data_IF_422282927742
#
_entry.id   IF_422282927742
#
_cell.length_a   1.000
_cell.length_b   1.000
_cell.length_c   1.000
_cell.angle_alpha   90.00
_cell.angle_beta   90.00
_cell.angle_gamma   90.00
#
_symmetry.space_group_name_H-M   'P 1'
#
loop_
_entity.id
_entity.type
_entity.pdbx_description
1 polymer ?
#
# COMPACT_ATOMS: atom_id res chain seq x y z
N UNK A 1 -7.28 1.80 -22.09
CA UNK A 1 -7.44 2.26 -21.12
C UNK A 1 -9.10 1.92 -20.73
N UNK A 2 -9.20 0.80 -20.50
CA UNK A 2 -10.57 0.37 -19.52
C UNK A 2 -10.68 1.65 -18.94
N UNK A 3 -11.42 3.37 -18.78
CA UNK A 3 -12.28 3.72 -18.06
C UNK A 3 -12.44 3.01 -17.04
N UNK A 4 -12.25 2.90 -15.75
CA UNK A 4 -13.27 2.25 -14.97
C UNK A 4 -14.49 3.48 -14.51
N UNK A 5 -15.61 3.29 -14.91
CA UNK A 5 -16.44 4.09 -14.90
C UNK A 5 -16.32 4.89 -13.24
N UNK A 6 -16.31 6.01 -12.77
CA UNK A 6 -15.66 6.28 -11.58
C UNK A 6 -17.42 5.87 -11.03
N UNK A 7 -16.51 5.58 -10.11
CA UNK A 7 -18.08 4.76 -9.29
C UNK A 7 -18.37 6.10 -8.21
N UNK A 8 -20.00 6.10 -8.43
CA UNK A 8 -20.76 7.06 -7.75
C UNK A 8 -20.89 6.74 -6.17
N UNK A 9 -20.18 7.54 -5.51
CA UNK A 9 -20.04 7.44 -4.08
C UNK A 9 -20.52 8.87 -3.52
N UNK A 10 -22.13 8.66 -2.78
CA UNK A 10 -22.98 9.32 -2.47
C UNK A 10 -23.53 9.86 -0.62
N UNK A 11 -23.87 10.86 -0.47
CA UNK A 11 -24.39 10.48 1.31
C UNK A 11 -25.79 11.28 1.08
N UNK A 12 -26.77 10.70 1.23
CA UNK A 12 -28.24 10.88 1.31
C UNK A 12 -29.05 10.94 2.84
N UNK A 13 -28.97 12.02 3.83
CA UNK A 13 -29.63 11.58 4.92
C UNK A 13 -30.90 11.22 4.89
N UNK A 14 -31.72 11.84 3.71
CA UNK A 14 -33.16 11.81 3.81
C UNK A 14 -33.56 10.45 3.42
N UNK A 15 -33.15 9.79 2.06
CA UNK A 15 -33.89 8.94 0.73
C UNK A 15 -33.03 7.78 0.64
N UNK A 16 -33.95 6.56 1.43
CA UNK A 16 -33.65 4.93 1.07
C UNK A 16 -34.08 4.38 0.23
N UNK A 17 -35.28 5.19 -0.89
CA UNK A 17 -35.59 4.45 -2.00
C UNK A 17 -35.14 4.03 -3.17
N UNK A 18 -34.19 4.88 -3.55
CA UNK A 18 -33.57 4.69 -4.96
C UNK A 18 -32.57 3.91 -5.25
N UNK A 19 -32.48 3.00 -4.56
CA UNK A 19 -31.18 1.81 -5.27
C UNK A 19 -31.86 0.32 -5.26
N UNK A 20 -31.04 -0.49 -6.12
CA UNK A 20 -31.76 -2.09 -6.29
C UNK A 20 -31.83 -2.78 -4.95
N UNK A 21 -31.18 -2.15 -4.07
CA UNK A 21 -31.19 -2.79 -2.95
C UNK A 21 -30.61 -2.24 -1.88
N UNK A 22 -31.04 -2.50 -0.35
CA UNK A 22 -31.08 -1.49 0.48
C UNK A 22 -29.98 -2.56 1.89
N UNK A 23 -29.05 -2.29 1.99
CA UNK A 23 -28.21 -2.71 3.43
C UNK A 23 -27.97 -1.73 4.78
N UNK A 24 -28.81 -3.25 5.62
CA UNK A 24 -28.98 -2.68 6.84
C UNK A 24 -28.23 -3.42 8.02
N UNK A 25 -27.94 -2.79 9.00
CA UNK A 25 -26.68 -3.38 9.86
C UNK A 25 -27.49 -3.27 10.94
N UNK A 26 -26.90 -4.86 11.40
CA UNK A 26 -27.67 -5.43 12.66
C UNK A 26 -26.39 -5.87 13.77
N UNK A 27 -26.57 -5.60 15.10
CA UNK A 27 -25.62 -5.47 16.16
C UNK A 27 -26.35 -7.31 16.68
N UNK A 28 -25.14 -7.61 17.38
CA UNK A 28 -25.47 -8.78 17.81
C UNK A 28 -26.34 -9.00 19.23
N UNK A 29 -26.09 -7.56 20.09
CA UNK A 29 -26.88 -6.91 21.09
C UNK A 29 -27.91 -6.49 21.44
N UNK A 30 -27.96 -5.74 19.96
CA UNK A 30 -29.56 -4.27 19.79
C UNK A 30 -30.11 -5.10 18.58
N UNK A 31 -30.51 -5.59 18.42
CA UNK A 31 -31.38 -6.51 17.51
C UNK A 31 -33.23 -6.69 17.96
N UNK A 32 -33.99 -6.16 17.67
CA UNK A 32 -35.07 -6.11 18.58
C UNK A 32 -35.89 -6.58 17.40
N UNK A 33 -35.97 -6.87 16.22
CA UNK A 33 -36.96 -7.95 15.50
C UNK A 33 -36.98 -8.93 15.39
N UNK A 34 -37.63 -9.76 15.68
CA UNK A 34 -37.76 -11.02 15.74
C UNK A 34 -37.91 -12.08 13.97
N UNK A 35 -38.18 -11.26 13.43
CA UNK A 35 -37.89 -11.97 12.21
C UNK A 35 -36.48 -11.56 11.91
N UNK A 36 -35.78 -10.53 11.98
CA UNK A 36 -33.87 -10.05 11.58
C UNK A 36 -33.26 -11.26 12.42
N UNK A 37 -33.63 -11.33 14.13
CA UNK A 37 -32.95 -12.69 15.02
C UNK A 37 -33.30 -13.85 14.21
N UNK A 38 -33.90 -14.62 13.41
CA UNK A 38 -34.16 -15.61 13.05
C UNK A 38 -33.20 -15.90 11.68
N UNK A 39 -32.89 -14.71 11.26
CA UNK A 39 -32.09 -15.19 10.07
C UNK A 39 -30.55 -14.84 9.90
N UNK A 40 -30.07 -13.74 10.96
CA UNK A 40 -28.95 -13.24 11.43
C UNK A 40 -28.71 -13.33 12.89
N UNK A 41 -27.32 -13.57 13.52
CA UNK A 41 -26.73 -13.57 14.50
C UNK A 41 -26.19 -12.30 14.70
N UNK A 42 -25.93 -11.14 14.12
CA UNK A 42 -24.86 -9.80 14.01
C UNK A 42 -24.37 -10.09 14.23
N UNK A 43 -22.96 -11.51 13.82
CA UNK A 43 -21.43 -11.61 13.48
C UNK A 43 -20.81 -10.58 12.61
N UNK A 44 -19.86 -10.10 12.78
CA UNK A 44 -18.89 -9.09 11.68
C UNK A 44 -18.90 -9.88 10.22
N UNK A 45 -19.72 -9.30 9.23
CA UNK A 45 -19.66 -9.87 7.90
C UNK A 45 -20.70 -10.99 7.67
N UNK A 46 -21.44 -11.10 8.69
CA UNK A 46 -22.05 -12.13 8.50
C UNK A 46 -23.49 -11.43 7.43
N UNK A 47 -24.15 -12.49 6.96
CA UNK A 47 -25.03 -11.75 5.70
C UNK A 47 -25.96 -12.68 5.89
N UNK A 48 -27.32 -11.79 5.64
CA UNK A 48 -28.65 -12.80 5.47
C UNK A 48 -29.75 -11.51 4.70
N UNK A 49 -30.40 -12.10 3.48
CA UNK A 49 -31.02 -11.86 2.54
C UNK A 49 -32.36 -11.76 2.99
N UNK A 50 -33.54 -10.57 2.59
CA UNK A 50 -34.83 -10.80 2.34
C UNK A 50 -34.96 -10.29 1.06
N UNK A 51 -35.85 -11.39 0.11
CA UNK A 51 -37.03 -10.88 -0.59
C UNK A 51 -38.24 -10.57 -0.68
N UNK A 52 -38.95 -9.67 0.39
CA UNK A 52 -39.98 -8.76 0.47
C UNK A 52 -40.18 -8.50 -1.97
N UNK A 53 -41.14 -8.09 -2.00
CA UNK A 53 -41.58 -7.78 -3.60
C UNK A 53 -41.35 -6.07 -3.71
N UNK A 54 -41.69 -5.55 -2.36
CA UNK A 54 -41.51 -3.96 -2.30
C UNK A 54 -40.06 -3.64 -2.21
N UNK A 55 -39.26 -4.13 -1.68
CA UNK A 55 -37.81 -3.84 -1.01
C UNK A 55 -36.55 -5.27 -0.62
N UNK A 56 -35.85 -5.81 -1.71
CA UNK A 56 -34.97 -6.22 -1.62
C UNK A 56 -33.71 -5.87 -0.63
N UNK A 57 -33.50 -6.11 0.70
CA UNK A 57 -32.67 -5.79 1.72
C UNK A 57 -32.13 -6.90 2.19
N UNK A 58 -30.64 -6.52 1.97
CA UNK A 58 -29.37 -7.18 2.82
C UNK A 58 -29.42 -6.99 4.21
N UNK A 59 -29.42 -7.71 5.09
CA UNK A 59 -28.64 -7.45 6.47
C UNK A 59 -27.59 -8.23 6.30
N UNK A 60 -27.01 -7.04 7.41
CA UNK A 60 -25.16 -7.28 7.46
C UNK A 60 -24.91 -7.16 9.59
N UNK A 61 -24.39 -8.08 9.78
CA UNK A 61 -23.53 -8.31 10.93
C UNK A 61 -22.06 -7.11 11.35
N UNK A 62 -22.23 -6.08 12.37
CA UNK A 62 -21.69 -5.80 12.78
C UNK A 62 -20.90 -5.82 14.08
N UNK A 63 -21.31 -6.76 14.72
CA UNK A 63 -20.65 -7.37 15.96
C UNK A 63 -21.56 -6.84 16.91
N UNK A 64 -20.70 -6.63 18.45
CA UNK A 64 -21.23 -6.46 19.70
C UNK A 64 -21.04 -4.62 19.46
N UNK A 65 -22.27 -4.07 19.82
CA UNK A 65 -22.06 -2.50 19.49
C UNK A 65 -21.22 -1.76 20.79
N UNK A 66 -20.67 -2.73 21.93
CA UNK A 66 -20.33 -1.42 22.49
C UNK A 66 -18.14 -2.37 22.34
N UNK A 67 -18.08 -3.30 21.38
CA UNK A 67 -16.72 -3.57 21.18
C UNK A 67 -16.80 -3.61 19.58
N UNK A 68 -17.23 -3.09 18.63
CA UNK A 68 -17.08 -3.28 17.55
C UNK A 68 -15.86 -1.79 17.28
N UNK A 69 -15.18 -2.48 16.14
CA UNK A 69 -13.93 -1.83 16.12
C UNK A 69 -13.90 -0.74 14.72
N UNK A 70 -13.15 0.13 14.80
CA UNK A 70 -13.08 0.40 13.06
C UNK A 70 -12.56 -0.46 12.21
N UNK A 71 -12.05 -1.40 12.74
CA UNK A 71 -11.35 -2.50 11.45
C UNK A 71 -12.93 -3.20 11.42
N UNK A 72 -13.92 -3.40 12.10
CA UNK A 72 -14.89 -4.64 12.23
C UNK A 72 -16.09 -3.67 10.89
N UNK A 73 -16.05 -3.29 11.26
CA UNK A 73 -17.43 -1.58 10.34
C UNK A 73 -16.39 -1.95 8.92
N UNK A 74 -15.08 -1.98 8.51
CA UNK A 74 -14.53 -2.17 7.37
C UNK A 74 -14.77 -3.56 6.22
N UNK A 75 -14.79 -4.57 7.46
CA UNK A 75 -15.16 -6.01 6.93
C UNK A 75 -16.52 -5.89 6.51
N UNK A 76 -17.40 -5.84 7.87
CA UNK A 76 -18.94 -5.70 7.94
C UNK A 76 -19.10 -5.00 5.89
N UNK A 77 -18.72 -3.91 6.14
CA UNK A 77 -18.92 -2.98 4.74
C UNK A 77 -18.40 -3.79 3.49
N UNK A 78 -17.17 -4.19 3.25
CA UNK A 78 -16.37 -5.30 2.44
C UNK A 78 -16.95 -6.49 2.23
N UNK A 79 -18.17 -6.76 3.55
CA UNK A 79 -18.52 -8.61 3.24
C UNK A 79 -19.96 -7.89 2.09
N UNK A 80 -20.43 -6.57 2.65
CA UNK A 80 -21.74 -6.14 1.68
C UNK A 80 -21.13 -6.09 0.28
N UNK A 81 -20.07 -5.77 -0.17
CA UNK A 81 -19.93 -4.82 -1.17
C UNK A 81 -19.52 -6.02 -2.23
N UNK A 82 -18.95 -7.46 -1.65
CA UNK A 82 -18.95 -8.38 -2.24
C UNK A 82 -19.51 -9.02 -2.74
N UNK A 83 -20.75 -8.99 -2.00
CA UNK A 83 -22.33 -9.63 -2.26
C UNK A 83 -22.94 -8.69 -3.53
N UNK A 84 -22.70 -7.30 -2.99
CA UNK A 84 -23.65 -6.60 -4.11
C UNK A 84 -22.76 -6.56 -5.60
N UNK A 85 -21.37 -6.65 -5.55
CA UNK A 85 -20.88 -6.95 -6.58
C UNK A 85 -20.75 -8.28 -7.42
N UNK A 86 -20.72 -9.36 -6.72
CA UNK A 86 -21.19 -11.10 -6.95
C UNK A 86 -22.36 -11.14 -7.67
N UNK A 87 -23.52 -10.34 -7.19
CA UNK A 87 -24.90 -10.46 -7.72
C UNK A 87 -25.37 -9.20 -8.99
N UNK A 88 -24.32 -8.98 -8.95
CA UNK A 88 -24.09 -7.65 -10.62
C UNK A 88 -25.16 -6.67 -10.48
N UNK A 89 -26.07 -5.93 -8.66
CA UNK A 89 -26.38 -4.76 -8.53
C UNK A 89 -25.82 -3.94 -9.16
N UNK A 90 -26.73 -2.96 -9.77
CA UNK A 90 -26.25 -1.51 -10.10
C UNK A 90 -26.00 -0.62 -9.77
N UNK A 91 -27.15 -0.35 -7.91
CA UNK A 91 -26.94 0.63 -6.98
C UNK A 91 -27.17 -0.21 -5.90
N UNK A 92 -26.85 0.71 -4.61
CA UNK A 92 -26.89 0.13 -3.05
C UNK A 92 -27.03 1.11 -2.98
N UNK A 93 -28.44 1.08 -1.32
CA UNK A 93 -28.08 2.27 -0.37
C UNK A 93 -27.63 1.45 0.70
N UNK A 94 -26.55 1.97 2.03
CA UNK A 94 -26.45 1.51 2.68
C UNK A 94 -26.64 2.04 3.85
N UNK A 95 -26.99 1.44 4.97
CA UNK A 95 -27.52 2.15 6.09
C UNK A 95 -26.04 2.21 6.79
N UNK A 96 -25.96 3.68 7.49
CA UNK A 96 -24.84 4.06 7.90
C UNK A 96 -25.10 3.78 9.54
N UNK A 97 -23.95 2.65 9.86
CA UNK A 97 -24.13 1.85 11.21
C UNK A 97 -24.06 3.01 12.23
N UNK A 98 -25.24 2.93 13.47
CA UNK A 98 -25.00 3.54 14.82
C UNK A 98 -24.62 3.39 15.86
N UNK A 99 -24.09 3.72 16.55
CA UNK A 99 -23.65 3.28 17.69
C UNK A 99 -23.20 4.65 18.89
N UNK A 100 -23.69 5.17 19.80
CA UNK A 100 -23.12 6.00 20.86
C UNK A 100 -21.69 5.74 21.02
N UNK A 101 -21.17 4.92 20.84
CA UNK A 101 -19.60 5.06 21.55
C UNK A 101 -19.03 4.93 19.89
N UNK A 102 -19.63 4.98 18.81
CA UNK A 102 -19.05 5.53 17.53
C UNK A 102 -18.50 6.91 16.91
N UNK A 103 -17.35 7.22 16.90
CA UNK A 103 -16.42 8.46 16.37
C UNK A 103 -16.84 8.95 15.06
N UNK A 104 -16.22 10.21 14.70
CA UNK A 104 -15.98 10.42 12.90
C UNK A 104 -14.93 9.26 12.22
N UNK A 105 -14.01 8.68 13.25
CA UNK A 105 -13.55 7.85 12.46
C UNK A 105 -14.31 6.32 12.28
N UNK A 106 -15.18 6.04 13.07
CA UNK A 106 -15.70 4.64 12.77
C UNK A 106 -16.48 4.72 10.93
N UNK A 107 -17.31 5.85 10.51
CA UNK A 107 -17.77 6.60 9.32
C UNK A 107 -16.64 6.55 8.84
N UNK A 108 -15.76 7.00 8.92
CA UNK A 108 -14.31 6.86 7.79
C UNK A 108 -14.14 5.51 7.26
N UNK A 109 -14.29 4.42 8.57
CA UNK A 109 -13.86 3.13 8.26
C UNK A 109 -15.14 2.64 7.40
N UNK A 110 -16.11 2.89 7.64
CA UNK A 110 -16.83 2.19 6.97
C UNK A 110 -17.19 2.33 5.58
N UNK A 111 -16.66 4.23 5.38
CA UNK A 111 -16.92 4.32 4.31
C UNK A 111 -15.35 3.31 2.94
N UNK A 112 -14.56 3.60 3.99
CA UNK A 112 -13.19 2.69 3.29
C UNK A 112 -13.93 1.33 3.04
N UNK A 113 -14.53 0.16 3.73
CA UNK A 113 -14.84 -0.88 3.43
C UNK A 113 -15.72 -1.14 2.38
N UNK A 114 -16.82 -0.06 1.93
CA UNK A 114 -17.64 0.10 1.07
C UNK A 114 -16.71 0.27 -0.02
N UNK A 115 -15.77 1.21 -0.51
CA UNK A 115 -15.39 1.53 -1.41
C UNK A 115 -14.19 0.79 -1.95
N UNK A 116 -13.25 0.18 -0.95
CA UNK A 116 -12.67 -1.31 -0.75
C UNK A 116 -13.00 -2.66 -1.41
N UNK A 117 -14.10 -2.81 -0.85
CA UNK A 117 -14.52 -4.04 -1.02
C UNK A 117 -15.73 -4.30 -2.41
N UNK A 118 -15.78 -3.02 -3.14
CA UNK A 118 -16.63 -2.72 -4.42
C UNK A 118 -15.19 -3.06 -5.18
N UNK A 119 -13.68 -2.78 -4.94
CA UNK A 119 -12.80 -3.28 -6.11
C UNK A 119 -12.71 -4.50 -6.72
N UNK A 120 -12.56 -4.34 -8.07
CA UNK A 120 -12.29 -5.95 -9.08
C UNK A 120 -11.10 -4.76 -10.31
N UNK A 121 -10.29 -5.57 -9.98
CA UNK A 121 -9.70 -5.03 -11.26
C UNK A 121 -10.15 -6.11 -12.92
N UNK A 122 -10.47 -5.96 -13.83
CA UNK A 122 -11.16 -6.18 -14.84
C UNK A 122 -10.33 -5.72 -16.19
N UNK A 123 -9.52 -4.83 -16.32
CA UNK A 123 -9.01 -4.09 -17.57
C UNK A 123 -8.94 -5.10 -18.42
N UNK A 124 -8.12 -6.13 -18.10
CA UNK A 124 -7.64 -6.77 -19.50
C UNK A 124 -8.69 -8.10 -19.81
N UNK A 125 -10.24 -7.98 -19.32
CA UNK A 125 -11.37 -9.22 -19.38
C UNK A 125 -12.20 -8.97 -20.33
N UNK A 126 -12.48 -9.57 -21.74
CA UNK A 126 -12.85 -8.73 -22.90
C UNK A 126 -14.00 -9.50 -22.96
N UNK A 127 -14.44 -10.24 -22.37
CA UNK A 127 -15.62 -10.81 -22.27
C UNK A 127 -16.86 -10.52 -21.20
N UNK A 128 -17.89 -10.77 -20.76
CA UNK A 128 -19.03 -10.51 -20.09
C UNK A 128 -18.29 -10.46 -18.16
N UNK A 129 -17.28 -11.29 -18.58
CA UNK A 129 -16.40 -11.22 -16.93
C UNK A 129 -16.29 -9.95 -16.68
N UNK A 130 -15.54 -9.53 -17.87
CA UNK A 130 -15.18 -7.57 -17.88
C UNK A 130 -16.38 -6.55 -17.24
N UNK A 131 -17.51 -7.10 -17.29
CA UNK A 131 -18.89 -6.21 -17.40
C UNK A 131 -18.33 -6.16 -15.54
N UNK A 132 -18.21 -4.52 -15.04
CA UNK A 132 -18.27 -4.08 -13.71
C UNK A 132 -19.81 -3.12 -13.74
N UNK A 133 -20.94 -3.81 -13.12
CA UNK A 133 -22.26 -3.03 -13.08
C UNK A 133 -22.61 -2.05 -11.49
N UNK A 134 -21.77 -2.24 -10.93
CA UNK A 134 -21.95 -1.27 -9.95
C UNK A 134 -21.77 0.38 -9.90
N UNK A 135 -22.88 0.79 -10.23
CA UNK A 135 -22.59 2.34 -10.97
C UNK A 135 -22.54 3.15 -9.57
N UNK A 136 -23.89 2.79 -8.21
CA UNK A 136 -23.60 3.96 -7.29
C UNK A 136 -23.92 3.15 -6.15
N UNK A 137 -23.35 3.70 -4.90
CA UNK A 137 -23.11 3.57 -3.47
C UNK A 137 -23.64 4.79 -3.14
N UNK A 138 -24.93 4.81 -2.21
CA UNK A 138 -25.49 5.89 -1.56
C UNK A 138 -25.21 5.79 0.31
N UNK A 139 -25.02 5.70 0.46
CA UNK A 139 -25.02 5.87 2.37
C UNK A 139 -25.91 6.68 3.28
N UNK A 140 -27.14 6.02 3.45
CA UNK A 140 -28.12 6.74 4.18
C UNK A 140 -28.09 7.07 5.41
N UNK A 141 -28.76 7.83 5.93
CA UNK A 141 -28.99 7.80 7.13
C UNK A 141 -28.06 9.33 8.38
N UNK A 142 -27.91 9.10 9.23
CA UNK A 142 -27.09 10.05 10.22
C UNK A 142 -26.07 9.53 10.39
N UNK A 143 -24.85 10.22 9.57
CA UNK A 143 -23.60 9.96 9.77
C UNK A 143 -22.22 11.65 9.24
N UNK A 144 -21.40 10.82 9.63
CA UNK A 144 -20.95 12.21 9.83
C UNK A 144 -19.42 12.50 8.26
N UNK A 145 -21.15 13.70 7.35
CA UNK A 145 -20.34 13.15 5.91
C UNK A 145 -19.18 13.46 5.45
N UNK A 146 -18.51 14.15 6.67
CA UNK A 146 -16.62 14.66 6.22
C UNK A 146 -15.74 12.99 6.25
N UNK A 147 -16.19 12.82 7.66
CA UNK A 147 -15.21 11.66 8.12
C UNK A 147 -15.54 10.53 6.69
N UNK A 148 -16.90 10.48 6.15
CA UNK A 148 -17.26 9.67 5.04
C UNK A 148 -16.80 9.59 3.74
N UNK A 149 -16.49 11.13 3.69
CA UNK A 149 -15.69 11.90 2.07
C UNK A 149 -14.62 11.03 2.25
N UNK A 150 -14.12 11.37 3.74
CA UNK A 150 -12.44 11.16 3.64
C UNK A 150 -12.20 9.96 3.04
N UNK A 151 -12.94 8.61 4.10
CA UNK A 151 -13.15 7.28 4.08
C UNK A 151 -12.67 6.74 2.57
N UNK A 152 -13.69 7.94 1.39
CA UNK A 152 -14.00 7.28 0.45
C UNK A 152 -12.67 7.40 -0.44
N UNK A 153 -11.92 8.99 0.21
CA UNK A 153 -11.18 9.53 -0.64
C UNK A 153 -9.67 8.53 -0.27
N UNK A 154 -9.66 8.44 0.50
CA UNK A 154 -8.01 7.02 1.50
C UNK A 154 -8.55 6.15 0.54
N UNK A 155 -9.87 5.33 0.51
CA UNK A 155 -10.21 4.34 -0.21
C UNK A 155 -9.89 4.15 -1.56
N UNK A 156 -10.50 5.21 -2.51
CA UNK A 156 -10.24 4.99 -3.80
C UNK A 156 -8.42 5.32 -3.73
N UNK A 157 -7.53 5.75 -3.02
CA UNK A 157 -6.13 6.11 -3.07
C UNK A 157 -5.64 4.31 -3.16
N UNK A 158 -5.97 4.20 -2.10
CA UNK A 158 -5.64 2.54 -2.34
C UNK A 158 -5.80 1.79 -3.20
N UNK A 159 -7.26 1.83 -4.23
CA UNK A 159 -7.37 1.33 -5.22
C UNK A 159 -6.87 1.48 -6.68
N UNK A 160 -5.99 2.95 -6.41
CA UNK A 160 -4.86 2.97 -7.29
C UNK A 160 -4.01 2.44 -7.35
N UNK A 161 -3.51 2.05 -6.14
CA UNK A 161 -2.13 1.86 -5.61
C UNK A 161 -2.56 -0.26 -5.96
N UNK A 162 -3.53 -0.02 -6.02
CA UNK A 162 -3.72 -1.63 -6.01
C UNK A 162 -3.60 -1.70 -7.76
N UNK A 163 -4.62 -0.84 -8.94
CA UNK A 163 -4.23 -0.74 -10.10
C UNK A 163 -3.06 -0.81 -10.20
N UNK A 164 -1.61 0.05 -10.01
CA UNK A 164 -0.59 -0.06 -10.46
C UNK A 164 -0.01 -1.03 -10.01
N UNK A 165 -0.22 -2.18 -9.06
CA UNK A 165 0.51 -3.15 -8.64
C UNK A 165 -0.36 -4.43 -9.69
N UNK A 166 -1.73 -4.57 -9.69
CA UNK A 166 -2.43 -5.67 -10.68
C UNK A 166 -2.22 -5.40 -12.26
N UNK A 167 -1.61 -4.17 -12.40
CA UNK A 167 -1.08 -4.23 -13.83
C UNK A 167 -0.06 -5.31 -14.54
N UNK A 168 -0.19 -5.75 -16.03
CA UNK A 168 0.71 -6.55 -16.04
C UNK A 168 2.22 -5.59 -16.27
N UNK A 169 3.69 -6.17 -15.92
CA UNK A 169 4.94 -5.53 -15.99
C UNK A 169 5.08 -5.19 -17.20
N UNK A 170 4.26 -4.93 -18.30
CA UNK A 170 4.25 -4.54 -19.70
C UNK A 170 3.42 -3.40 -19.93
N UNK A 171 2.70 -2.92 -18.76
CA UNK A 171 2.07 -1.86 -18.72
C UNK A 171 2.35 -1.05 -17.63
N UNK A 172 2.80 -1.54 -16.45
CA UNK A 172 3.39 -0.89 -15.34
C UNK A 172 4.58 -0.63 -15.04
N UNK A 173 5.12 -0.13 -16.36
CA UNK A 173 6.27 0.11 -16.67
C UNK A 173 7.12 1.22 -15.46
N UNK A 174 8.42 1.16 -15.61
CA UNK A 174 8.98 2.29 -14.87
C UNK A 174 8.35 3.95 -15.47
N UNK A 175 8.43 4.00 -16.94
CA UNK A 175 8.08 4.85 -17.57
C UNK A 175 6.55 5.29 -16.88
N UNK A 176 5.77 4.48 -17.07
CA UNK A 176 4.54 4.45 -16.46
C UNK A 176 3.81 5.02 -15.20
N UNK A 177 5.19 4.59 -14.17
CA UNK A 177 5.10 4.99 -12.66
C UNK A 177 5.24 6.61 -12.82
N UNK A 178 6.50 6.65 -13.98
CA UNK A 178 7.16 8.25 -13.76
C UNK A 178 5.39 9.53 -14.32
N UNK A 179 4.86 8.60 -14.82
CA UNK A 179 3.71 9.55 -15.95
C UNK A 179 2.33 9.45 -14.96
N UNK A 180 2.35 8.59 -14.12
CA UNK A 180 1.09 8.66 -13.12
C UNK A 180 1.99 9.45 -12.10
N UNK A 181 3.21 9.56 -11.20
CA UNK A 181 3.67 10.60 -10.53
C UNK A 181 3.14 12.18 -10.96
N UNK A 182 3.46 12.20 -12.61
CA UNK A 182 3.00 13.36 -13.24
C UNK A 182 1.84 13.84 -13.14
N UNK A 183 1.13 12.85 -13.38
CA UNK A 183 -0.43 13.02 -13.43
C UNK A 183 -0.81 13.44 -12.30
N UNK A 184 -0.99 12.88 -11.05
CA UNK A 184 -0.98 13.10 -9.20
C UNK A 184 -0.66 14.63 -9.19
N UNK A 185 0.81 14.54 -9.56
CA UNK A 185 1.45 16.10 -8.95
C UNK A 185 1.31 17.52 -9.32
N UNK A 186 0.43 16.88 -10.66
CA UNK A 186 -0.38 18.54 -11.53
C UNK A 186 -1.89 18.49 -10.61
N UNK A 187 -2.43 17.02 -10.26
CA UNK A 187 -3.56 17.23 -9.62
C UNK A 187 -3.35 17.87 -8.31
N UNK A 188 -1.79 17.85 -7.63
CA UNK A 188 -2.13 17.58 -6.21
C UNK A 188 -0.80 18.88 -6.18
N UNK A 189 -0.83 19.84 -7.39
CA UNK A 189 0.12 20.69 -7.21
C UNK A 189 1.70 20.61 -6.40
N UNK A 190 1.86 19.59 -6.99
CA UNK A 190 3.26 19.02 -6.44
C UNK A 190 4.75 18.89 -7.50
N UNK A 191 5.45 19.51 -7.13
CA UNK A 191 6.61 19.25 -8.04
C UNK A 191 7.13 17.95 -8.15
N UNK A 192 7.47 17.13 -9.33
CA UNK A 192 7.67 16.00 -9.82
C UNK A 192 9.28 16.30 -10.29
N UNK A 193 10.02 15.25 -10.09
CA UNK A 193 10.95 15.25 -10.98
C UNK A 193 11.25 14.41 -11.22
N UNK A 194 11.43 13.88 -12.75
CA UNK A 194 12.20 12.26 -12.94
C UNK A 194 13.64 12.30 -14.09
N UNK A 195 14.32 11.73 -13.40
CA UNK A 195 15.79 11.30 -13.34
C UNK A 195 16.03 10.61 -14.67
N UNK A 196 16.31 10.33 -15.83
CA UNK A 196 16.83 9.14 -16.37
C UNK A 196 17.98 8.48 -16.10
N UNK A 197 18.72 7.57 -16.37
CA UNK A 197 19.63 6.58 -16.85
C UNK A 197 20.71 7.19 -16.61
N UNK A 198 20.78 8.43 -17.43
CA UNK A 198 22.18 9.12 -17.88
C UNK A 198 22.42 9.92 -16.60
N UNK A 199 20.99 10.24 -16.09
CA UNK A 199 21.08 11.39 -15.08
C UNK A 199 21.58 10.96 -13.85
N UNK A 200 20.68 10.19 -13.47
CA UNK A 200 20.86 8.89 -11.87
C UNK A 200 22.96 8.89 -11.67
N UNK A 201 22.49 8.13 -13.32
CA UNK A 201 24.69 7.21 -13.02
C UNK A 201 25.74 8.88 -12.74
N UNK A 202 25.02 9.62 -13.69
CA UNK A 202 26.30 11.01 -13.16
C UNK A 202 25.94 11.11 -12.13
N UNK A 203 24.90 11.14 -10.92
CA UNK A 203 24.78 11.39 -10.00
C UNK A 203 25.71 10.47 -9.01
N UNK A 204 26.25 9.96 -9.42
CA UNK A 204 26.57 8.76 -8.65
C UNK A 204 25.86 7.75 -8.03
N UNK A 205 24.76 7.47 -8.31
CA UNK A 205 23.99 6.17 -8.26
C UNK A 205 23.94 4.78 -8.45
N UNK A 206 25.56 4.43 -8.21
CA UNK A 206 25.84 3.15 -9.29
C UNK A 206 24.93 1.91 -8.29
N UNK A 207 24.59 1.57 -7.11
CA UNK A 207 23.95 0.48 -7.22
C UNK A 207 22.46 0.56 -8.08
N UNK A 208 22.10 1.74 -8.13
CA UNK A 208 20.36 1.65 -8.78
C UNK A 208 21.02 1.65 -10.22
N UNK A 209 22.30 1.99 -10.77
CA UNK A 209 22.80 1.80 -12.38
C UNK A 209 23.06 0.59 -12.71
N UNK A 210 23.74 -0.43 -11.52
CA UNK A 210 24.05 -1.70 -11.40
C UNK A 210 22.93 -2.22 -11.98
N UNK A 211 21.57 -2.76 -10.94
CA UNK A 211 20.41 -3.57 -11.55
C UNK A 211 19.85 -2.99 -12.62
N UNK A 212 19.68 -1.96 -12.52
CA UNK A 212 19.30 -1.24 -14.12
C UNK A 212 19.71 -1.72 -15.54
N UNK A 213 20.98 -2.24 -15.16
CA UNK A 213 21.57 -2.33 -16.63
C UNK A 213 21.50 -3.40 -17.48
N UNK A 214 20.86 -4.29 -17.01
CA UNK A 214 20.68 -5.51 -17.64
C UNK A 214 19.03 -5.48 -18.32
N UNK A 215 18.63 -4.29 -18.12
CA UNK A 215 16.84 -4.00 -18.38
C UNK A 215 17.27 -3.15 -20.11
N UNK A 216 16.76 -3.62 -20.98
CA UNK A 216 16.54 -2.48 -22.16
C UNK A 216 15.06 -1.45 -21.47
N UNK A 217 14.29 -1.92 -20.16
CA UNK A 217 13.51 -0.82 -20.33
C UNK A 217 13.80 0.45 -19.66
N UNK A 218 13.48 1.56 -19.88
CA UNK A 218 14.07 2.82 -19.26
C UNK A 218 13.84 3.13 -17.84
N UNK A 219 15.05 2.85 -16.78
CA UNK A 219 14.61 3.81 -15.73
C UNK A 219 14.38 4.52 -14.77
N UNK A 220 13.53 5.44 -13.98
CA UNK A 220 13.01 6.34 -14.05
C UNK A 220 13.76 6.67 -12.04
N UNK A 221 14.32 7.28 -11.77
CA UNK A 221 14.19 7.65 -10.29
C UNK A 221 13.44 9.21 -9.91
N UNK A 222 12.57 8.98 -9.84
CA UNK A 222 11.14 9.26 -9.14
C UNK A 222 11.25 10.31 -8.10
N UNK A 223 10.83 11.94 -7.96
CA UNK A 223 10.34 12.50 -6.88
C UNK A 223 9.10 12.95 -7.03
N UNK A 224 9.07 13.18 -5.97
CA UNK A 224 7.67 13.95 -5.89
C UNK A 224 7.39 14.74 -4.79
N UNK A 225 7.30 16.31 -4.72
CA UNK A 225 7.77 17.00 -3.39
C UNK A 225 6.55 17.47 -3.10
N UNK A 226 5.79 17.54 -2.15
CA UNK A 226 4.60 18.38 -1.78
C UNK A 226 4.57 19.36 -0.27
N UNK A 227 4.64 20.48 -0.52
CA UNK A 227 4.53 21.51 0.25
C UNK A 227 3.89 22.28 0.54
N UNK A 228 2.70 21.67 1.53
CA UNK A 228 1.00 21.62 2.35
C UNK A 228 1.45 22.50 4.17
N UNK A 229 2.75 22.44 4.63
CA UNK A 229 2.63 22.72 5.59
C UNK A 229 2.37 24.67 5.65
N UNK A 230 1.95 24.72 7.10
CA UNK A 230 1.93 26.35 7.06
C UNK A 230 3.54 27.30 6.96
N UNK A 231 4.21 26.39 7.48
CA UNK A 231 5.64 26.97 7.30
C UNK A 231 6.44 25.80 5.82
N UNK A 232 7.21 26.52 4.96
CA UNK A 232 8.49 25.75 4.20
C UNK A 232 9.55 25.45 4.81
N UNK A 233 9.92 25.87 5.86
CA UNK A 233 11.26 25.15 6.68
C UNK A 233 10.56 24.16 7.60
N UNK A 234 9.32 23.95 7.85
CA UNK A 234 8.94 22.05 8.29
C UNK A 234 9.20 21.17 7.93
N UNK A 235 10.35 20.62 8.31
CA UNK A 235 11.08 19.24 8.05
C UNK A 235 10.05 18.18 7.11
N UNK A 236 10.71 17.77 6.03
CA UNK A 236 9.63 17.05 5.50
C UNK A 236 9.24 15.37 6.19
N UNK A 237 8.22 14.57 6.31
CA UNK A 237 8.51 13.37 5.72
C UNK A 237 8.46 12.73 4.61
N UNK A 238 9.71 11.86 4.63
CA UNK A 238 9.98 11.10 3.65
C UNK A 238 9.70 9.95 3.09
N UNK A 239 9.68 9.30 2.55
CA UNK A 239 8.80 8.17 2.36
C UNK A 239 8.98 7.80 0.74
N UNK A 240 9.76 6.40 0.58
CA UNK A 240 10.85 6.11 -0.59
C UNK A 240 10.06 4.53 -0.43
N UNK A 241 9.94 3.89 -1.75
CA UNK A 241 9.53 2.87 -2.05
C UNK A 241 9.83 2.28 -2.97
N UNK A 242 10.25 0.73 -3.45
CA UNK A 242 10.75 -0.09 -3.68
C UNK A 242 9.79 -0.16 -5.18
N UNK A 243 10.31 0.16 -6.24
CA UNK A 243 9.81 0.02 -7.48
C UNK A 243 9.83 -0.70 -8.65
N UNK A 244 10.55 -2.13 -8.49
CA UNK A 244 10.93 -3.14 -9.01
C UNK A 244 9.28 -3.56 -10.16
N UNK A 245 9.45 -3.06 -11.25
CA UNK A 245 8.13 -3.53 -11.99
C UNK A 245 8.14 -4.83 -12.29
N UNK A 246 9.43 -5.59 -12.68
CA UNK A 246 9.51 -6.79 -13.07
C UNK A 246 10.96 -7.48 -11.75
N UNK A 247 10.70 -8.62 -11.57
CA UNK A 247 12.43 -8.95 -10.84
C UNK A 247 12.65 -10.92 -11.08
N UNK A 248 13.33 -11.11 -12.36
CA UNK A 248 13.74 -12.19 -12.90
C UNK A 248 14.71 -12.91 -11.37
N UNK A 249 15.12 -11.56 -10.55
CA UNK A 249 16.62 -12.27 -9.80
C UNK A 249 17.50 -11.79 -11.07
N UNK A 250 17.70 -11.52 -11.92
CA UNK A 250 19.27 -11.19 -12.19
C UNK A 250 19.51 -12.51 -12.78
N UNK A 251 21.24 -12.78 -13.17
CA UNK A 251 21.84 -13.41 -12.64
C UNK A 251 21.46 -15.07 -11.83
N UNK A 252 21.44 -14.73 -10.81
CA UNK A 252 20.82 -15.35 -9.46
C UNK A 252 19.39 -15.70 -10.09
N UNK A 253 18.83 -16.24 -11.20
CA UNK A 253 17.57 -16.39 -11.73
C UNK A 253 16.67 -17.32 -10.75
N UNK A 254 15.56 -16.59 -10.69
CA UNK A 254 14.97 -17.20 -9.65
C UNK A 254 14.00 -18.51 -10.59
N UNK A 255 13.17 -19.51 -9.81
CA UNK A 255 12.48 -20.67 -10.41
C UNK A 255 11.77 -19.46 -10.96
N UNK A 256 10.95 -20.68 -12.39
CA UNK A 256 10.11 -20.23 -13.18
C UNK A 256 8.34 -20.11 -12.44
N UNK A 257 8.44 -21.35 -11.42
CA UNK A 257 6.90 -20.87 -10.61
C UNK A 257 7.19 -20.03 -10.20
N UNK A 258 5.98 -19.49 -10.46
CA UNK A 258 5.58 -17.91 -9.42
C UNK A 258 6.50 -16.65 -10.02
N UNK A 259 6.99 -16.74 -10.81
CA UNK A 259 7.77 -15.38 -11.32
C UNK A 259 7.02 -14.65 -11.70
N UNK A 260 5.80 -14.61 -12.36
CA UNK A 260 4.90 -13.92 -12.75
C UNK A 260 3.86 -13.25 -11.50
N UNK A 261 4.43 -13.53 -10.14
CA UNK A 261 4.20 -12.73 -8.90
C UNK A 261 4.81 -11.53 -9.19
N UNK A 262 5.88 -11.80 -9.40
CA UNK A 262 6.84 -10.91 -9.31
C UNK A 262 6.92 -9.51 -10.29
N UNK A 263 5.72 -9.38 -10.46
CA UNK A 263 5.22 -8.08 -11.19
C UNK A 263 3.97 -7.60 -10.16
N UNK A 264 4.45 -8.03 -8.74
CA UNK A 264 3.75 -7.16 -7.58
C UNK A 264 5.24 -6.27 -6.59
N UNK A 265 6.17 -6.81 -7.04
CA UNK A 265 7.68 -6.39 -6.73
C UNK A 265 7.86 -4.95 -6.69
N UNK A 266 7.19 -4.07 -7.05
CA UNK A 266 6.82 -2.59 -7.27
C UNK A 266 5.48 -2.25 -5.99
N UNK A 267 5.38 -3.02 -5.27
CA UNK A 267 4.09 -2.88 -4.36
C UNK A 267 5.01 -1.23 -3.40
N UNK A 268 6.08 -1.33 -3.03
CA UNK A 268 6.49 -0.48 -2.33
C UNK A 268 6.31 1.02 -2.81
N UNK A 269 6.56 0.91 -4.06
CA UNK A 269 6.20 2.15 -4.93
C UNK A 269 4.62 2.71 -5.16
N UNK A 270 3.45 1.43 -5.24
CA UNK A 270 2.62 1.47 -5.34
C UNK A 270 2.26 2.21 -3.69
N UNK A 271 2.32 1.39 -2.47
CA UNK A 271 1.87 2.38 -1.56
C UNK A 271 2.18 3.67 -1.60
N UNK A 272 3.70 4.29 -1.79
CA UNK A 272 4.48 5.89 -2.12
C UNK A 272 3.25 6.58 -2.80
N UNK A 273 2.71 6.04 -4.11
CA UNK A 273 2.09 6.21 -5.02
C UNK A 273 0.71 6.70 -4.76
N UNK A 274 -0.41 5.73 -3.84
CA UNK A 274 -1.14 5.54 -3.20
C UNK A 274 -1.04 6.68 -2.39
N UNK A 275 -0.51 6.92 -1.32
CA UNK A 275 -0.10 8.35 -0.07
C UNK A 275 -0.53 9.41 -0.78
N UNK A 276 0.60 9.62 -1.93
CA UNK A 276 0.57 10.75 -2.67
C UNK A 276 -0.78 11.46 -3.83
N UNK A 277 -1.43 10.01 -3.92
CA UNK A 277 -2.72 10.22 -4.41
C UNK A 277 -3.55 11.31 -3.78
N UNK A 278 -3.78 10.25 -2.47
CA UNK A 278 -4.69 10.72 -0.92
C UNK A 278 -4.14 12.25 -1.33
N UNK A 279 -2.95 12.33 -0.68
CA UNK A 279 -2.18 13.46 -0.32
C UNK A 279 -2.68 14.82 -1.45
N UNK A 280 -2.54 14.47 -2.54
CA UNK A 280 -3.27 15.69 -3.68
C UNK A 280 -4.66 15.65 -3.27
N UNK A 281 -5.36 15.01 -2.43
CA UNK A 281 -6.80 15.56 -2.57
C UNK A 281 -7.15 16.21 -1.18
N UNK A 282 -6.33 15.67 -0.26
CA UNK A 282 -6.55 15.52 1.30
C UNK A 282 -6.31 16.70 1.77
N UNK A 283 -4.79 17.55 0.83
CA UNK A 283 -4.38 18.58 1.23
C UNK A 283 -4.06 18.42 2.64
N UNK A 284 -3.10 17.54 3.33
CA UNK A 284 -2.83 17.73 4.53
C UNK A 284 -1.50 18.52 4.67
N UNK A 285 -1.80 19.50 6.07
CA UNK A 285 -0.88 20.34 6.67
C UNK A 285 0.52 19.83 6.86
N UNK A 286 1.46 19.02 5.89
CA UNK A 286 2.60 18.80 6.11
C UNK A 286 3.48 18.71 4.98
N UNK A 287 4.61 18.89 5.22
CA UNK A 287 5.81 19.25 4.11
C UNK A 287 6.24 17.02 3.36
N UNK A 288 5.82 17.09 2.79
CA UNK A 288 6.02 15.20 2.61
C UNK A 288 6.91 15.25 1.11
N UNK A 289 8.01 13.92 0.83
CA UNK A 289 8.56 13.89 -0.18
C UNK A 289 8.56 12.47 -0.17
N UNK A 290 8.62 11.87 -1.74
CA UNK A 290 8.11 11.02 -1.69
C UNK A 290 9.15 10.30 -2.91
N UNK A 291 9.57 9.40 -2.62
CA UNK A 291 11.09 8.66 -4.18
C UNK A 291 10.72 7.71 -4.11
N UNK A 292 10.73 7.10 -5.31
CA UNK A 292 10.76 6.15 -6.33
C UNK A 292 12.13 5.59 -7.47
N UNK A 293 12.94 4.72 -6.54
CA UNK A 293 13.97 4.14 -8.05
C UNK A 293 13.17 2.82 -8.55
N UNK A 294 12.96 3.08 -9.51
CA UNK A 294 12.01 2.12 -10.55
C UNK A 294 13.15 1.83 -11.94
N UNK A 295 12.90 0.21 -11.98
CA UNK A 295 13.98 -0.41 -12.73
C UNK A 295 13.20 -1.72 -13.03
N UNK A 296 13.32 -2.96 -13.92
CA UNK A 296 13.42 -4.27 -14.11
C UNK A 296 14.64 -4.77 -13.70
N UNK A 297 14.93 -5.96 -12.95
CA UNK A 297 16.00 -6.48 -12.33
C UNK A 297 16.00 -7.78 -13.70
N UNK A 298 16.77 -7.62 -14.59
CA UNK A 298 16.43 -8.85 -15.85
C UNK A 298 17.49 -9.29 -16.15
N UNK A 299 17.82 -10.96 -16.87
CA UNK A 299 19.26 -11.62 -17.17
C UNK A 299 18.92 -10.84 -18.25
N UNK A 300 20.20 -10.03 -18.89
CA UNK A 300 20.98 -9.95 -20.06
C UNK A 300 21.83 -9.55 -20.15
N UNK A 301 22.75 -9.74 -21.51
CA UNK A 301 23.99 -9.58 -21.55
C UNK A 301 24.61 -8.38 -21.03
N UNK A 302 24.31 -7.53 -20.74
CA UNK A 302 24.98 -6.55 -19.67
C UNK A 302 24.48 -6.24 -18.49
N UNK A 303 23.80 -7.68 -17.40
CA UNK A 303 23.85 -7.79 -16.24
C UNK A 303 24.80 -7.45 -15.06
N UNK A 304 24.62 -7.29 -13.97
CA UNK A 304 25.13 -7.01 -13.02
C UNK A 304 25.18 -8.62 -12.69
N UNK A 305 26.50 -8.86 -12.03
CA UNK A 305 27.17 -9.90 -11.99
C UNK A 305 27.32 -10.25 -10.16
N UNK A 306 26.90 -11.40 -9.50
CA UNK A 306 27.81 -11.95 -8.14
C UNK A 306 29.19 -11.69 -8.63
N UNK A 307 29.72 -10.93 -7.19
CA UNK A 307 31.46 -10.46 -7.25
C UNK A 307 31.61 -9.67 -8.14
N UNK A 308 30.85 -8.78 -8.26
CA UNK A 308 30.63 -6.93 -9.19
C UNK A 308 30.81 -6.58 -7.37
N UNK A 309 31.67 -5.37 -7.46
CA UNK A 309 31.27 -4.06 -6.75
C UNK A 309 30.70 -2.79 -7.10
N UNK A 310 29.49 -2.49 -6.42
CA UNK A 310 29.22 -0.94 -7.10
C UNK A 310 29.17 -0.32 -5.75
N UNK A 311 29.32 0.95 -6.52
CA UNK A 311 29.17 2.29 -5.82
C UNK A 311 28.05 2.97 -5.40
N UNK A 312 27.30 3.26 -4.62
CA UNK A 312 25.93 3.42 -3.74
C UNK A 312 26.65 5.14 -4.05
N UNK A 313 25.62 6.20 -3.98
CA UNK A 313 25.31 7.55 -3.69
C UNK A 313 25.85 8.12 -2.78
N UNK A 314 25.72 7.56 -1.53
CA UNK A 314 27.05 8.04 -0.23
C UNK A 314 28.36 8.14 -0.32
N UNK A 315 28.49 7.25 -1.20
CA UNK A 315 30.16 6.79 -2.31
C UNK A 315 30.64 5.38 -0.81
N UNK A 316 29.54 4.85 -0.24
CA UNK A 316 29.59 3.27 0.37
C UNK A 316 29.85 2.50 -0.90
N UNK A 317 30.56 1.22 -0.92
CA UNK A 317 30.95 0.11 -1.73
C UNK A 317 30.28 -0.80 -1.47
N UNK A 318 29.71 -1.40 -2.26
CA UNK A 318 28.91 -3.29 -1.98
C UNK A 318 29.00 -4.07 -2.92
N UNK A 319 29.52 -5.09 -2.07
CA UNK A 319 29.86 -6.34 -2.53
C UNK A 319 28.35 -6.64 -2.77
N UNK A 320 28.30 -7.19 -4.15
CA UNK A 320 27.22 -8.48 -5.08
C UNK A 320 27.73 -9.56 -4.51
N UNK A 321 26.56 -10.29 -3.77
CA UNK A 321 27.02 -11.97 -3.51
C UNK A 321 25.81 -12.87 -4.13
N UNK A 322 24.03 -11.76 -4.34
CA UNK A 322 23.32 -12.20 -5.12
C UNK A 322 22.22 -11.38 -5.83
N UNK A 323 22.29 -11.50 -7.19
CA UNK A 323 21.48 -10.44 -8.11
C UNK A 323 20.14 -10.64 -7.58
N UNK A 324 19.61 -11.36 -6.54
CA UNK A 324 18.35 -11.54 -6.55
C UNK A 324 17.89 -10.47 -5.17
N UNK A 325 18.81 -9.72 -4.46
CA UNK A 325 18.64 -9.38 -3.60
C UNK A 325 19.34 -7.62 -3.85
N UNK A 326 18.34 -7.47 -5.60
CA UNK A 326 18.48 -5.87 -6.13
C UNK A 326 17.45 -4.89 -5.57
N UNK A 327 16.41 -5.41 -4.81
CA UNK A 327 15.68 -3.93 -4.28
C UNK A 327 16.54 -3.47 -3.24
N UNK A 328 17.18 -3.71 -1.53
CA UNK A 328 17.84 -3.32 -1.33
C UNK A 328 18.82 -2.19 -2.22
N UNK A 329 19.60 -2.13 -2.87
CA UNK A 329 20.10 -1.65 -3.76
C UNK A 329 19.76 -0.90 -4.26
N UNK A 330 18.94 -0.37 -5.33
CA UNK A 330 18.06 0.46 -5.82
C UNK A 330 17.64 1.49 -4.19
N UNK A 331 17.02 1.35 -3.42
CA UNK A 331 16.74 1.26 -2.11
C UNK A 331 18.04 2.03 -1.02
N UNK A 332 19.69 1.70 -1.67
CA UNK A 332 20.69 2.04 -1.20
C UNK A 332 20.69 3.64 -1.41
N UNK A 333 20.32 3.59 -2.86
CA UNK A 333 20.85 5.00 -3.63
C UNK A 333 19.68 6.25 -3.25
N UNK A 334 18.36 5.27 -3.14
CA UNK A 334 17.01 6.71 -2.61
C UNK A 334 17.32 7.09 -1.13
N UNK A 335 17.59 6.64 -0.30
CA UNK A 335 17.77 6.44 1.07
C UNK A 335 18.99 7.94 1.28
N UNK A 336 20.27 7.39 0.39
CA UNK A 336 21.71 7.98 0.39
C UNK A 336 21.10 9.44 -0.03
N UNK A 337 20.48 9.69 -1.19
CA UNK A 337 19.86 10.56 -1.85
C UNK A 337 19.00 11.57 -0.82
N UNK A 338 18.19 10.69 -0.22
CA UNK A 338 16.96 12.08 1.20
C UNK A 338 18.24 12.52 1.51
N UNK A 339 18.80 11.23 2.07
CA UNK A 339 19.54 11.58 3.54
C UNK A 339 20.01 13.05 3.17
N UNK A 340 20.68 13.19 2.13
CA UNK A 340 21.93 14.37 1.65
C UNK A 340 21.05 15.65 1.40
N UNK A 341 19.71 15.40 0.65
CA UNK A 341 19.31 16.52 -0.10
C UNK A 341 17.98 17.00 0.99
N UNK A 342 17.41 16.02 1.90
CA UNK A 342 16.21 16.58 2.83
C UNK A 342 16.70 16.29 4.07
N UNK A 343 16.60 17.52 5.26
CA UNK A 343 16.35 16.93 6.30
C UNK A 343 15.04 16.41 7.05
N UNK A 344 14.96 15.25 6.90
CA UNK A 344 13.44 14.81 7.53
C UNK A 344 13.45 14.77 8.45
N UNK A 345 11.76 15.46 8.95
CA UNK A 345 11.54 14.77 10.45
C UNK A 345 11.63 13.34 10.73
N UNK A 346 11.55 12.56 9.68
CA UNK A 346 11.67 11.22 9.61
C UNK A 346 11.28 10.22 7.93
N UNK A 347 11.99 9.46 7.80
CA UNK A 347 11.58 8.52 6.75
C UNK A 347 11.50 7.19 6.94
N UNK A 348 10.52 6.55 6.08
CA UNK A 348 10.37 5.24 6.12
C UNK A 348 10.32 4.77 4.56
N UNK A 349 10.93 3.54 4.40
CA UNK A 349 11.07 2.70 3.18
C UNK A 349 9.81 1.79 3.04
N UNK A 350 9.40 1.32 1.71
CA UNK A 350 8.64 -0.10 1.85
C UNK A 350 9.30 -0.68 0.68
N UNK A 351 9.21 -1.77 0.88
CA UNK A 351 9.67 -3.13 0.13
C UNK A 351 9.11 -4.39 0.20
N UNK A 352 8.64 -4.69 -0.95
CA UNK A 352 8.68 -6.66 -0.99
C UNK A 352 9.85 -7.00 -0.89
N UNK A 353 10.54 -7.16 0.12
CA UNK A 353 12.46 -6.93 0.58
C UNK A 353 12.59 -8.44 0.01
N UNK A 354 11.74 -9.28 1.29
CA UNK A 354 12.24 -10.71 1.48
C UNK A 354 10.96 -11.89 1.82
N UNK A 355 11.62 -12.73 1.40
CA UNK A 355 10.70 -14.05 1.05
C UNK A 355 10.68 -14.67 2.98
N UNK A 356 11.82 -14.17 3.45
CA UNK A 356 12.05 -14.52 5.09
C UNK A 356 11.20 -14.33 5.94
N UNK A 357 9.99 -12.58 5.62
CA UNK A 357 9.16 -12.14 6.14
C UNK A 357 7.86 -12.80 6.03
N UNK A 358 7.67 -13.26 4.83
CA UNK A 358 5.99 -14.39 4.36
C UNK A 358 6.67 -15.60 5.18
N UNK A 359 7.76 -16.21 5.51
CA UNK A 359 7.79 -17.20 6.30
C UNK A 359 7.72 -16.91 7.93
N UNK A 360 7.93 -15.73 8.24
CA UNK A 360 7.92 -15.05 9.75
C UNK A 360 6.34 -14.90 10.14
N UNK A 361 5.59 -14.31 9.46
CA UNK A 361 4.42 -13.43 9.23
C UNK A 361 3.47 -13.82 8.55
N UNK A 362 3.59 -14.82 7.51
CA UNK A 362 2.27 -15.40 6.33
C UNK A 362 1.72 -14.24 5.71
N UNK A 363 0.70 -13.94 5.57
CA UNK A 363 -0.02 -13.19 4.86
C UNK A 363 -0.87 -11.81 5.97
N UNK A 364 -0.30 -11.76 7.13
CA UNK A 364 -1.16 -11.03 8.41
C UNK A 364 -0.56 -9.98 8.87
N UNK A 365 0.86 -10.00 9.01
CA UNK A 365 1.37 -8.52 9.45
C UNK A 365 2.33 -8.02 8.46
N UNK A 366 2.91 -6.83 8.31
CA UNK A 366 4.56 -6.19 8.02
C UNK A 366 5.24 -6.43 8.66
N UNK A 367 6.76 -6.57 8.77
CA UNK A 367 7.58 -6.34 9.48
C UNK A 367 8.13 -5.20 9.25
N UNK A 368 8.27 -4.34 10.21
CA UNK A 368 9.11 -2.67 10.49
C UNK A 368 10.02 -3.26 11.90
N UNK A 369 11.22 -2.54 10.93
CA UNK A 369 12.64 -2.59 11.76
C UNK A 369 13.23 -0.86 11.50
N UNK A 370 13.30 -0.33 12.79
CA UNK A 370 13.94 1.22 12.74
C UNK A 370 14.99 1.64 13.64
N UNK A 371 15.46 2.43 13.69
CA UNK A 371 16.49 3.38 14.74
C UNK A 371 15.85 4.04 15.70
N UNK A 372 14.44 4.29 15.20
CA UNK A 372 14.07 5.43 16.77
C UNK A 372 12.50 4.88 17.35
N UNK A 373 12.69 4.95 18.64
CA UNK A 373 11.64 4.09 18.69
C UNK A 373 10.22 4.99 19.68
N UNK A 374 10.50 6.58 19.55
CA UNK A 374 9.01 6.82 19.17
C UNK A 374 8.51 6.94 17.71
N UNK A 375 8.87 6.77 16.44
CA UNK A 375 8.94 6.80 15.26
C UNK A 375 7.87 5.36 15.25
N UNK A 376 8.73 4.12 16.14
CA UNK A 376 7.92 2.79 15.76
C UNK A 376 6.75 3.10 16.59
N UNK A 377 6.66 3.47 17.77
CA UNK A 377 5.53 3.72 18.48
C UNK A 377 4.06 4.16 17.70
N UNK A 378 4.59 5.62 17.18
CA UNK A 378 3.59 6.02 16.15
C UNK A 378 2.72 5.53 15.43
N UNK A 379 3.84 4.36 14.54
CA UNK A 379 3.50 3.14 14.07
C UNK A 379 2.65 2.52 13.86
N UNK A 380 3.14 1.79 15.60
CA UNK A 380 2.29 0.88 16.05
C UNK A 380 0.76 1.38 16.44
N UNK A 381 0.60 2.60 16.97
CA UNK A 381 -0.66 3.34 16.82
C UNK A 381 -1.60 3.41 15.94
N UNK A 382 -1.05 4.04 14.59
CA UNK A 382 -1.43 4.05 13.23
C UNK A 382 -2.20 2.95 12.76
N UNK A 383 -1.41 1.68 13.03
CA UNK A 383 -1.19 0.52 12.62
C UNK A 383 -3.05 -0.03 13.63
N UNK A 384 -3.18 0.36 14.73
CA UNK A 384 -4.23 0.35 15.88
C UNK A 384 -5.47 0.75 15.54
N UNK A 385 -5.14 2.04 14.90
CA UNK A 385 -6.21 2.67 14.08
C UNK A 385 -7.11 1.99 12.75
N UNK A 386 -5.62 1.94 11.89
CA UNK A 386 -6.01 1.08 10.59
C UNK A 386 -6.43 0.18 10.49
N UNK A 387 -6.42 -1.17 11.38
CA UNK A 387 -5.74 -2.34 11.42
C UNK A 387 -5.03 -3.15 10.12
N UNK A 388 -4.16 -2.39 10.02
CA UNK A 388 -3.13 -2.72 9.14
C UNK A 388 -1.88 -3.11 10.06
N UNK A 389 -1.71 -4.43 10.08
CA UNK A 389 -0.94 -5.07 11.56
C UNK A 389 0.25 -4.46 11.31
N UNK A 390 1.21 -4.33 12.13
CA UNK A 390 2.93 -4.29 12.23
C UNK A 390 3.36 -4.92 12.92
N UNK A 391 4.62 -5.63 13.31
CA UNK A 391 5.20 -6.04 14.00
C UNK A 391 6.52 -5.99 14.21
N UNK A 392 7.10 -5.06 15.20
CA UNK A 392 8.50 -4.99 15.19
C UNK A 392 9.43 -6.02 15.31
N UNK A 393 10.39 -5.99 14.58
CA UNK A 393 11.55 -7.02 14.34
C UNK A 393 12.76 -6.35 15.24
N UNK A 394 13.86 -7.12 16.07
CA UNK A 394 15.17 -6.56 16.15
C UNK A 394 16.23 -5.91 15.10
N UNK A 395 16.55 -4.46 15.25
CA UNK A 395 17.85 -4.01 14.71
C UNK A 395 18.96 -3.67 15.25
N UNK A 396 19.81 -4.67 16.46
CA UNK A 396 21.00 -4.67 17.00
C UNK A 396 21.86 -4.61 15.90
N UNK A 397 23.24 -4.16 16.66
CA UNK A 397 24.64 -4.00 15.86
C UNK A 397 25.06 -5.41 15.39
N UNK A 398 24.76 -6.29 16.39
CA UNK A 398 25.26 -7.50 15.68
C UNK A 398 24.50 -8.32 14.66
N UNK A 399 23.53 -7.68 14.03
CA UNK A 399 22.82 -7.94 12.48
C UNK A 399 23.52 -7.35 11.55
N UNK A 400 23.50 -5.79 12.07
CA UNK A 400 24.26 -5.10 11.09
C UNK A 400 25.82 -5.25 10.68
N UNK A 401 26.43 -6.32 11.70
CA UNK A 401 27.84 -7.25 11.48
C UNK A 401 27.95 -8.23 10.50
N UNK A 402 26.62 -8.54 10.32
CA UNK A 402 26.15 -9.71 9.38
C UNK A 402 26.64 -9.20 8.35
N UNK A 403 26.36 -7.71 7.47
CA UNK A 403 25.99 -7.27 5.94
C UNK A 403 27.27 -6.61 5.99
N UNK A 404 28.72 -6.29 6.90
CA UNK A 404 29.90 -6.48 6.35
C UNK A 404 30.55 -6.64 5.76
N UNK A 405 31.54 -6.41 4.73
CA UNK A 405 32.06 -7.27 3.78
C UNK A 405 33.76 -7.27 4.33
N UNK A 406 34.41 -8.03 3.67
CA UNK A 406 35.92 -8.08 3.73
C UNK A 406 36.94 -7.05 2.65
N UNK A 407 35.95 -7.15 1.52
CA UNK A 407 36.43 -6.59 0.45
C UNK A 407 35.74 -5.07 0.12
N UNK A 408 34.83 -5.06 0.52
CA UNK A 408 33.76 -3.39 0.15
C UNK A 408 33.13 -3.43 1.98
N UNK A 409 32.30 -2.04 2.13
CA UNK A 409 32.01 -1.26 3.08
C UNK A 409 31.03 -2.33 3.63
N UNK A 410 30.21 -3.21 2.69
CA UNK A 410 28.97 -3.86 2.85
C UNK A 410 28.67 -4.79 1.59
N UNK A 411 28.11 -5.93 1.79
CA UNK A 411 27.63 -6.84 1.35
C UNK A 411 25.94 -6.87 0.98
N UNK A 412 25.62 -7.55 0.24
CA UNK A 412 24.05 -7.45 -0.26
C UNK A 412 23.30 -8.60 0.63
N UNK A 413 23.87 -9.58 1.35
CA UNK A 413 23.50 -10.57 1.62
C UNK A 413 24.06 -10.52 3.35
N UNK A 414 23.17 -10.75 4.44
CA UNK A 414 23.43 -11.32 5.09
C UNK A 414 24.00 -12.95 5.49
N UNK A 415 23.88 -13.41 7.04
CA UNK A 415 24.73 -14.96 7.16
C UNK A 415 23.17 -15.98 6.34
N UNK A 416 23.86 -16.69 5.47
CA UNK A 416 23.52 -17.57 4.85
C UNK A 416 21.82 -18.41 5.13
N UNK A 417 20.50 -18.61 5.00
CA UNK A 417 19.86 -18.91 5.78
C UNK A 417 19.29 -18.31 6.73
N UNK A 418 19.75 -17.30 7.35
CA UNK A 418 19.37 -16.39 8.69
C UNK A 418 18.86 -15.27 8.81
N UNK A 419 18.00 -14.87 9.48
CA UNK A 419 17.59 -13.58 9.75
C UNK A 419 17.50 -12.58 9.18
N UNK A 420 16.92 -13.26 7.48
CA UNK A 420 17.06 -12.57 6.28
C UNK A 420 16.17 -11.58 6.45
N UNK A 421 15.12 -10.94 6.97
CA UNK A 421 14.26 -10.03 6.66
C UNK A 421 15.31 -8.77 7.80
N UNK A 422 15.47 -9.11 8.93
CA UNK A 422 16.71 -8.36 9.64
C UNK A 422 18.23 -7.49 8.91
N UNK A 423 18.38 -8.91 8.38
CA UNK A 423 19.49 -8.81 7.46
C UNK A 423 19.19 -7.27 6.21
N UNK A 424 18.31 -6.92 5.70
CA UNK A 424 17.67 -6.89 5.21
C UNK A 424 17.40 -4.92 5.27
N UNK A 425 17.10 -4.62 6.04
CA UNK A 425 17.41 -3.92 7.03
C UNK A 425 18.15 -3.41 7.74
N UNK A 426 19.28 -4.08 7.99
CA UNK A 426 20.56 -3.67 8.97
C UNK A 426 21.47 -3.57 7.05
N UNK A 427 21.12 -3.76 6.20
CA UNK A 427 21.84 -3.19 4.80
C UNK A 427 21.35 -1.90 4.50
N UNK A 428 20.18 -1.41 4.84
CA UNK A 428 19.53 -0.30 4.28
C UNK A 428 19.65 0.74 5.45
N UNK A 429 19.86 0.46 6.66
CA UNK A 429 20.46 1.11 7.80
C UNK A 429 21.89 1.86 7.54
N UNK A 430 22.71 1.22 6.84
CA UNK A 430 23.87 1.92 6.30
C UNK A 430 23.55 2.80 4.94
N UNK A 431 22.60 2.99 4.51
CA UNK A 431 22.47 4.30 4.02
C UNK A 431 21.90 5.27 4.30
N UNK A 432 21.04 5.13 5.15
CA UNK A 432 20.50 6.31 6.04
C UNK A 432 21.15 7.34 6.92
N UNK A 433 21.17 8.66 7.04
CA UNK A 433 22.09 9.19 7.67
C UNK A 433 21.75 9.20 9.08
N UNK A 434 23.14 9.09 9.37
CA UNK A 434 23.15 8.85 11.35
C UNK A 434 21.92 9.48 11.85
N UNK A 435 21.67 10.82 11.94
CA UNK A 435 20.72 11.09 13.11
C UNK A 435 18.98 11.56 12.57
N UNK A 436 18.96 10.22 11.46
CA UNK A 436 17.27 10.77 10.51
C UNK A 436 16.93 9.43 11.44
N UNK A 437 15.79 10.08 11.77
CA UNK A 437 14.54 8.67 12.17
C UNK A 437 14.00 8.48 11.66
N UNK A 438 14.35 6.55 11.05
CA UNK A 438 14.09 5.79 10.09
C UNK A 438 13.14 4.50 10.62
N UNK A 439 12.36 3.84 9.67
CA UNK A 439 12.07 2.74 9.48
C UNK A 439 11.88 1.64 8.35
N UNK A 440 11.94 0.85 7.93
CA UNK A 440 11.61 0.13 7.02
C UNK A 440 10.92 -0.88 7.34
N UNK A 441 9.68 -0.68 6.21
CA UNK A 441 8.66 -1.74 5.98
C UNK A 441 8.70 -2.70 4.88
N UNK A 442 9.07 -4.10 5.86
CA UNK A 442 9.02 -5.15 4.77
C UNK A 442 7.69 -5.97 4.60
N UNK A 443 6.83 -5.53 3.56
CA UNK A 443 5.83 -5.60 2.58
C UNK A 443 5.55 -6.65 2.13
N UNK A 444 6.40 -7.54 1.87
CA UNK A 444 6.22 -8.79 0.70
C UNK A 444 5.15 -9.92 1.28
N UNK A 445 4.94 -9.91 2.87
CA UNK A 445 3.56 -11.08 3.29
C UNK A 445 2.21 -9.95 2.93
N UNK A 446 2.52 -8.83 3.07
CA UNK A 446 1.13 -8.10 2.74
C UNK A 446 0.61 -7.41 2.09
N UNK A 447 1.36 -7.39 0.69
CA UNK A 447 1.52 -6.61 -0.16
C UNK A 447 0.21 -7.74 -1.36
N UNK A 448 0.58 -8.75 -1.40
CA UNK A 448 -0.23 -9.70 -2.29
C UNK A 448 -0.80 -11.05 -1.39
N UNK A 449 -1.84 -11.60 -1.99
CA UNK A 449 -2.50 -13.28 -1.15
C UNK A 449 -2.40 -13.02 0.01
N UNK A 450 -3.77 -11.63 0.50
CA UNK A 450 -4.31 -11.61 1.83
C UNK A 450 -5.42 -12.16 1.47
N UNK A 451 -6.24 -12.88 2.47
CA UNK A 451 -7.29 -13.79 2.13
C UNK A 451 -8.27 -13.23 3.39
N UNK A 452 -7.66 -12.83 4.50
CA UNK A 452 -8.30 -12.89 5.55
C UNK A 452 -9.25 -11.37 5.74
N UNK A 453 -9.46 -10.48 5.31
CA UNK A 453 -10.22 -9.41 4.65
C UNK A 453 -11.10 -9.26 3.82
N UNK A 454 -12.53 -9.36 3.95
CA UNK A 454 -13.41 -9.06 3.07
C UNK A 454 -13.46 -7.54 1.83
N UNK A 455 -13.04 -6.91 2.33
CA UNK A 455 -12.27 -5.81 1.54
C UNK A 455 -11.10 -5.74 0.66
N UNK A 456 -10.48 -7.33 0.62
CA UNK A 456 -9.33 -7.18 -0.51
C UNK A 456 -9.59 -8.58 -1.00
N UNK A 457 -9.48 -8.14 -2.27
CA UNK A 457 -9.10 -9.45 -3.60
C UNK A 457 -8.23 -10.32 -3.05
N UNK A 458 -8.21 -11.61 -2.91
CA UNK A 458 -7.62 -12.65 -2.44
C UNK A 458 -6.13 -12.57 -4.02
N UNK A 459 -6.79 -12.65 -5.19
CA UNK A 459 -5.59 -12.54 -6.42
C UNK A 459 -4.88 -11.89 -6.97
N UNK A 460 -5.01 -10.38 -5.96
CA UNK A 460 -4.20 -9.60 -6.38
C UNK A 460 -4.08 -8.41 -4.86
N UNK A 461 -2.93 -6.98 -5.49
CA UNK A 461 -2.67 -6.34 -4.87
C UNK A 461 -3.80 -6.08 -3.70
N UNK A 462 -3.14 -6.35 -2.31
CA UNK A 462 -3.98 -5.93 -1.27
C UNK A 462 -3.98 -4.24 -0.87
N UNK A 463 -3.48 -3.51 -1.50
CA UNK A 463 -2.88 -2.24 -0.84
C UNK A 463 -3.36 -2.08 0.31
N UNK A 464 -2.39 -2.90 1.19
CA UNK A 464 -1.81 -2.53 2.90
C UNK A 464 -1.02 -1.75 3.07
N UNK A 465 -0.61 -0.59 4.20
CA UNK A 465 0.27 0.53 4.33
C UNK A 465 -0.68 1.34 4.15
N UNK A 466 -1.15 1.53 2.76
CA UNK A 466 -0.99 3.18 2.43
C UNK A 466 -1.87 3.84 3.39
N UNK A 467 -3.06 3.27 4.26
CA UNK A 467 -3.82 3.99 5.23
C UNK A 467 -3.19 4.14 6.47
N UNK A 468 -2.16 2.84 6.78
CA UNK A 468 -1.24 3.36 7.67
C UNK A 468 -0.64 4.51 7.77
N UNK A 469 0.37 4.65 6.70
CA UNK A 469 0.49 5.87 6.53
C UNK A 469 -0.20 7.14 6.73
N UNK A 470 -0.89 7.53 5.74
CA UNK A 470 -2.11 8.39 6.07
C UNK A 470 -2.53 8.64 7.22
N UNK A 471 -2.97 7.84 8.44
CA UNK A 471 -3.56 8.19 9.19
C UNK A 471 -1.66 8.79 10.53
N UNK A 472 -0.34 7.85 9.65
CA UNK A 472 0.81 8.21 11.03
C UNK A 472 1.17 9.55 10.38
N UNK A 473 1.11 10.18 8.88
CA UNK A 473 0.88 11.89 8.74
C UNK A 473 -0.01 12.74 9.04
N UNK A 474 -1.13 12.26 9.57
CA UNK A 474 -2.49 13.16 10.10
C UNK A 474 -2.98 13.56 8.68
N UNK A 475 -2.99 12.85 7.26
CA UNK A 475 -3.63 13.36 6.53
C UNK A 475 -5.10 12.74 6.10
#
# INVERSE_FOLDING_TARGET
>A
MAHIKKLEYDIDMNNVKNSDILAVGVYQDKNDSELVKSQIKGKVGELAYDFNDDQKTLYFGLGQSDKATPEDLRRAAGAVMTFIVSNKYSSVSVQCPKSESHDDYFCQAFSEGLILGSYRFLDFLTDERGQYHLEKITMVGECCADASKKGATIANAVCEARNLANNPPNVSTPSRLAEFAQEVGKRGDMKVTVFDREEFTKMGMGAFAGVAQGTNEPPKFIIMEYFGADSKDEKPVVLVGKGLTFDTGGVSLKPGAKMDEMKFDMCGSAIVFGTMNAVAELRPKKNIVAIVPSTHNMLGGSAFLPGDILTAYNGKTIEILNTDAEGRLILADALAYASKHYDPAFMIDFATLTGACVVTFGHIATAILGNNPKLIESIQESSKNTGELVWELPLWDEYCDQVKSNISDVKNLGSPGQAGTIAGAAFLKAFVGKDIPWTHFDVAGTSWGVENRSYIQKDGASGQVVRLVLDLIGA
#
